data_IF_209189345108
#
_entry.id   IF_209189345108
#
_cell.length_a   1.000
_cell.length_b   1.000
_cell.length_c   1.000
_cell.angle_alpha   90.00
_cell.angle_beta   90.00
_cell.angle_gamma   90.00
#
_symmetry.space_group_name_H-M   'P 1'
#
loop_
_entity.id
_entity.type
_entity.pdbx_description
1 polymer ?
#
# COMPACT_ATOMS: atom_id res chain seq x y z
N UNK A 1 9.67 4.95 0.49
CA UNK A 1 8.95 3.91 1.60
C UNK A 1 9.24 3.28 1.99
N UNK A 2 8.65 3.59 3.56
CA UNK A 2 9.56 2.73 5.16
C UNK A 2 9.76 1.77 4.77
N UNK A 3 8.97 0.65 3.79
CA UNK A 3 9.17 -1.08 3.40
C UNK A 3 8.96 -1.06 1.96
N UNK A 4 9.52 -0.27 1.42
CA UNK A 4 10.41 -0.37 0.22
C UNK A 4 9.48 -0.53 -0.92
N UNK A 5 8.06 -0.33 -1.26
CA UNK A 5 6.79 -0.87 -1.85
C UNK A 5 6.15 0.52 -3.19
N UNK A 6 7.17 0.61 -2.99
CA UNK A 6 7.51 2.40 -4.25
C UNK A 6 8.98 1.26 -5.55
N UNK A 7 8.33 1.02 -6.55
CA UNK A 7 9.02 0.66 -7.39
C UNK A 7 9.24 2.00 -8.72
N UNK A 8 10.74 2.42 -9.01
CA UNK A 8 10.53 3.19 -9.99
C UNK A 8 11.95 3.95 -10.04
N UNK A 9 12.16 4.40 -11.02
CA UNK A 9 13.27 5.59 -11.51
C UNK A 9 13.15 6.82 -11.08
N UNK A 10 14.09 7.84 -11.05
CA UNK A 10 14.42 9.21 -11.48
C UNK A 10 13.84 9.81 -12.37
N UNK A 11 12.79 10.92 -12.07
CA UNK A 11 11.86 11.22 -13.44
C UNK A 11 10.76 10.32 -14.15
N UNK A 12 10.94 9.36 -13.43
CA UNK A 12 9.65 8.18 -14.50
C UNK A 12 8.76 7.97 -13.40
N UNK A 13 7.17 7.48 -13.46
CA UNK A 13 6.38 7.01 -13.11
C UNK A 13 6.65 6.12 -11.95
N UNK A 14 6.50 6.35 -10.84
CA UNK A 14 6.88 5.44 -9.76
C UNK A 14 5.15 4.68 -9.87
N UNK A 15 5.27 3.27 -9.52
CA UNK A 15 4.26 2.16 -9.41
C UNK A 15 4.54 1.69 -7.86
N UNK A 16 3.03 1.87 -6.72
CA UNK A 16 2.79 1.43 -5.98
C UNK A 16 2.68 -0.24 -6.02
N UNK A 17 3.22 -1.20 -5.04
CA UNK A 17 3.34 -2.46 -5.02
C UNK A 17 2.57 -2.62 -3.84
N UNK A 18 1.06 -2.55 -4.30
CA UNK A 18 -0.10 -2.95 -3.41
C UNK A 18 0.03 -3.94 -2.53
N UNK A 19 0.39 -5.08 -2.37
CA UNK A 19 0.58 -6.19 -1.45
C UNK A 19 1.39 -5.99 -0.42
N UNK A 20 2.47 -5.09 -0.64
CA UNK A 20 3.81 -4.45 0.33
C UNK A 20 3.08 -2.91 0.61
N UNK A 21 2.33 -2.57 0.52
CA UNK A 21 1.74 -1.26 0.66
C UNK A 21 1.22 -0.87 1.89
N UNK A 22 1.76 -0.57 3.30
CA UNK A 22 1.35 -0.60 4.98
C UNK A 22 0.76 0.84 4.98
N UNK A 23 0.25 1.84 4.17
CA UNK A 23 -1.18 2.62 3.97
C UNK A 23 -0.03 4.34 4.70
N UNK A 24 0.92 4.17 4.85
CA UNK A 24 1.97 5.27 5.51
C UNK A 24 1.74 6.58 5.31
N UNK A 25 1.26 6.59 4.09
CA UNK A 25 0.70 7.66 3.66
C UNK A 25 2.16 9.12 2.76
N UNK A 26 3.43 8.64 3.33
CA UNK A 26 4.63 9.44 3.56
C UNK A 26 4.70 9.96 1.87
N UNK A 27 4.45 8.64 1.00
CA UNK A 27 4.57 8.87 -0.57
C UNK A 27 3.67 10.06 -1.14
N UNK A 28 2.81 10.37 -0.58
CA UNK A 28 1.80 11.64 -1.04
C UNK A 28 2.05 12.74 -1.52
N UNK A 29 2.88 13.03 -0.27
CA UNK A 29 2.94 14.91 -0.10
C UNK A 29 4.42 14.90 -1.10
N UNK A 30 5.45 13.93 -0.95
CA UNK A 30 6.99 14.49 -1.87
C UNK A 30 6.05 13.77 -3.68
N UNK A 31 5.67 13.39 -3.76
CA UNK A 31 4.97 13.37 -5.68
C UNK A 31 5.23 14.32 -6.08
N UNK A 32 5.98 14.88 -6.92
CA UNK A 32 5.56 16.08 -7.39
C UNK A 32 4.54 16.24 -8.22
N UNK A 33 4.04 15.27 -9.21
CA UNK A 33 2.91 15.61 -10.32
C UNK A 33 1.66 14.84 -9.35
N UNK A 34 1.98 14.39 -7.67
CA UNK A 34 0.49 14.39 -6.93
C UNK A 34 -0.32 13.12 -7.57
N UNK A 35 0.04 11.94 -8.02
CA UNK A 35 -0.18 11.15 -9.14
C UNK A 35 -0.42 9.68 -7.85
N UNK A 36 -0.57 10.04 -6.46
CA UNK A 36 -0.89 8.81 -5.23
C UNK A 36 -2.39 8.94 -4.82
N UNK A 37 -2.94 8.11 -4.81
CA UNK A 37 -4.72 8.07 -4.15
C UNK A 37 -4.62 7.21 -2.91
N UNK A 38 -5.10 7.53 -1.89
CA UNK A 38 -5.24 6.28 -1.18
C UNK A 38 -6.59 6.12 -0.97
N UNK A 39 -7.25 4.84 -1.06
CA UNK A 39 -8.38 3.79 -0.78
C UNK A 39 -8.47 3.21 0.29
N UNK A 40 -9.57 3.45 1.31
CA UNK A 40 -10.18 2.28 2.21
C UNK A 40 -10.20 1.33 1.72
N UNK A 41 -9.57 0.41 3.08
CA UNK A 41 -9.59 -0.89 2.66
C UNK A 41 -10.87 -1.30 2.66
N UNK A 42 -11.52 -2.58 2.43
CA UNK A 42 -13.00 -2.87 2.25
C UNK A 42 -12.57 -4.25 3.65
N UNK A 43 -12.71 -3.85 4.78
CA UNK A 43 -12.54 -4.90 5.92
C UNK A 43 -14.10 -5.62 6.00
N UNK A 44 -13.25 -6.94 5.18
CA UNK A 44 -14.68 -7.58 5.59
C UNK A 44 -14.93 -8.58 6.92
N UNK A 45 -15.04 -8.09 8.13
CA UNK A 45 -14.89 -8.88 9.34
C UNK A 45 -15.13 -10.16 9.39
N UNK A 46 -16.49 -10.56 8.42
CA UNK A 46 -16.60 -12.33 8.32
C UNK A 46 -15.19 -13.20 8.05
N UNK A 47 -14.34 -12.12 7.47
CA UNK A 47 -12.93 -12.87 7.60
C UNK A 47 -12.04 -12.82 9.18
N UNK A 48 -12.86 -13.80 9.89
CA UNK A 48 -12.18 -13.91 11.17
C UNK A 48 -10.87 -15.31 10.79
N UNK A 49 -9.89 -15.30 10.63
CA UNK A 49 -9.41 -16.36 10.61
C UNK A 49 -8.54 -17.08 11.82
N UNK A 50 -9.05 -16.68 13.13
CA UNK A 50 -8.55 -17.72 13.96
C UNK A 50 -8.64 -18.52 14.31
N UNK A 51 -9.72 -19.01 13.96
CA UNK A 51 -10.18 -20.61 13.89
C UNK A 51 -10.30 -21.30 12.87
N UNK A 52 -9.42 -20.93 12.05
CA UNK A 52 -8.61 -22.17 10.27
C UNK A 52 -7.48 -22.54 10.50
N UNK A 53 -6.58 -22.54 11.60
CA UNK A 53 -5.12 -23.08 11.84
C UNK A 53 -4.96 -23.41 13.01
N UNK A 54 -5.96 -24.46 13.48
CA UNK A 54 -5.90 -25.35 14.57
C UNK A 54 -6.05 -26.39 14.31
N UNK A 55 -6.21 -27.54 13.22
CA UNK A 55 -5.97 -28.68 12.66
C UNK A 55 -5.15 -28.83 12.19
#
# INVERSE_FOLDING_TARGET
>A
CPVDAILGASKQMHTVITAECTGCELCVAPCPVDCIIMLPLEHNPSQWQWAANND
#
